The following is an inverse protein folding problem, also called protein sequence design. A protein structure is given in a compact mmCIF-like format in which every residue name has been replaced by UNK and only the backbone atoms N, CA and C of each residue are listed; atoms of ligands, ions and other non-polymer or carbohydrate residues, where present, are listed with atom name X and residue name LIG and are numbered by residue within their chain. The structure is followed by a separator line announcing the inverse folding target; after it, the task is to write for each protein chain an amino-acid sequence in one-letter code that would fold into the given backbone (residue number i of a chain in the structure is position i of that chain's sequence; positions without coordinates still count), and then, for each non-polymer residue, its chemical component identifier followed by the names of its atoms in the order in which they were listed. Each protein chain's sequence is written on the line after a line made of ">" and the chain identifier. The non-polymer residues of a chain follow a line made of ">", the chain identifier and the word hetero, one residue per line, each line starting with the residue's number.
data_IF_413328353626
#
_entry.id   IF_413328353626
#
_cell.length_a   1.000
_cell.length_b   1.000
_cell.length_c   1.000
_cell.angle_alpha   90.00
_cell.angle_beta   90.00
_cell.angle_gamma   90.00
#
_symmetry.space_group_name_H-M   'P 1'
#
loop_
_entity.id
_entity.type
_entity.pdbx_description
1 polymer ?
#
# COMPACT_ATOMS: atom_id res chain seq x y z
N UNK A 1 -11.03 10.53 -17.18
CA UNK A 1 -12.77 10.23 -16.88
C UNK A 1 -13.01 9.06 -17.35
N UNK A 2 -12.42 7.98 -18.19
CA UNK A 2 -13.26 6.62 -18.55
C UNK A 2 -13.35 5.97 -17.68
N UNK A 3 -11.75 5.60 -16.69
CA UNK A 3 -11.61 4.70 -15.49
C UNK A 3 -12.86 5.11 -14.97
N UNK A 4 -13.55 5.96 -14.41
CA UNK A 4 -14.18 5.82 -13.26
C UNK A 4 -15.64 5.50 -13.91
N UNK A 5 -15.63 5.74 -15.09
CA UNK A 5 -16.96 5.53 -15.74
C UNK A 5 -17.31 3.64 -16.03
N UNK A 6 -16.03 3.21 -16.35
CA UNK A 6 -15.76 1.77 -16.40
C UNK A 6 -15.93 1.73 -15.19
N UNK A 7 -15.54 1.55 -13.87
CA UNK A 7 -15.52 0.97 -12.95
C UNK A 7 -17.27 1.19 -12.28
N UNK A 8 -18.16 2.29 -12.96
CA UNK A 8 -19.67 2.41 -12.34
C UNK A 8 -19.73 1.39 -13.31
N UNK A 9 -19.26 0.95 -15.00
CA UNK A 9 -20.48 0.13 -15.71
C UNK A 9 -19.97 -0.92 -15.34
N UNK A 10 -19.00 -1.70 -14.68
CA UNK A 10 -18.21 -2.96 -13.97
C UNK A 10 -19.41 -3.09 -12.31
N UNK A 11 -19.67 -2.36 -11.92
CA UNK A 11 -19.92 -2.38 -10.45
C UNK A 11 -21.81 -2.21 -10.83
N UNK A 12 -22.46 -1.67 -12.24
CA UNK A 12 -23.66 -1.69 -12.18
C UNK A 12 -24.19 -3.22 -12.76
N UNK A 13 -22.94 -4.25 -13.82
CA UNK A 13 -22.95 -5.03 -14.01
C UNK A 13 -22.86 -6.47 -13.43
N UNK A 14 -22.07 -6.33 -12.07
CA UNK A 14 -22.48 -6.74 -10.83
C UNK A 14 -23.10 -7.14 -9.76
N UNK A 15 -23.83 -5.64 -9.16
CA UNK A 15 -24.43 -5.51 -8.29
C UNK A 15 -23.94 -5.16 -7.03
N UNK A 16 -22.90 -4.14 -7.14
CA UNK A 16 -21.88 -3.54 -6.54
C UNK A 16 -21.75 -2.24 -6.20
N UNK A 17 -22.76 -1.67 -6.85
CA UNK A 17 -23.43 -0.14 -6.60
C UNK A 17 -22.86 0.86 -5.37
N UNK A 18 -23.35 -0.30 -4.68
CA UNK A 18 -23.60 0.32 -3.04
C UNK A 18 -22.16 0.40 -2.64
N UNK A 19 -21.34 -0.59 -2.83
CA UNK A 19 -19.91 -1.07 -2.30
C UNK A 19 -19.08 0.20 -3.22
N UNK A 20 -19.49 0.76 -3.96
CA UNK A 20 -18.67 1.56 -5.20
C UNK A 20 -19.12 2.89 -4.54
N UNK A 21 -20.33 3.27 -4.04
CA UNK A 21 -20.75 4.76 -3.64
C UNK A 21 -20.04 4.35 -2.57
N UNK A 22 -19.84 3.74 -1.36
CA UNK A 22 -18.95 3.42 -0.40
C UNK A 22 -17.39 4.12 -0.85
N UNK A 23 -16.98 3.38 -1.55
CA UNK A 23 -15.41 3.59 -1.99
C UNK A 23 -15.26 4.91 -2.52
N UNK A 24 -15.59 5.70 -3.19
CA UNK A 24 -15.89 7.11 -3.83
C UNK A 24 -15.93 7.87 -2.63
N UNK A 25 -16.91 7.93 -1.78
CA UNK A 25 -17.13 8.71 -0.51
C UNK A 25 -16.29 8.58 0.18
N UNK A 26 -15.52 7.78 0.54
CA UNK A 26 -14.45 7.51 1.80
C UNK A 26 -13.37 7.19 1.09
N UNK A 27 -12.57 6.73 -0.17
CA UNK A 27 -11.48 6.71 -0.73
C UNK A 27 -11.20 7.30 -1.73
N UNK A 28 -11.84 7.22 -2.91
CA UNK A 28 -11.86 8.04 -4.25
C UNK A 28 -11.85 9.19 -4.66
N UNK A 29 -13.09 9.82 -3.67
CA UNK A 29 -13.09 11.39 -4.04
C UNK A 29 -12.45 12.17 -3.94
N UNK A 30 -12.09 12.93 -4.44
CA UNK A 30 -10.88 13.77 -4.92
C UNK A 30 -10.32 14.82 -2.90
N UNK A 31 -11.49 14.87 -2.59
CA UNK A 31 -10.75 15.41 -1.03
C UNK A 31 -10.54 14.43 -0.35
N UNK A 32 -10.82 12.96 -0.43
CA UNK A 32 -10.30 12.26 0.82
C UNK A 32 -8.78 11.27 0.25
N UNK A 33 -8.92 11.11 -1.80
CA UNK A 33 -7.72 10.51 -2.32
C UNK A 33 -6.63 10.99 -1.84
N UNK A 34 -6.19 12.41 -1.85
CA UNK A 34 -5.08 13.84 -1.47
C UNK A 34 -4.86 13.03 0.10
N UNK A 35 -5.95 12.47 0.81
CA UNK A 35 -4.72 11.75 2.23
C UNK A 35 -4.18 11.20 2.22
N UNK A 36 -4.98 10.20 1.22
CA UNK A 36 -3.90 8.52 1.62
C UNK A 36 -3.45 8.10 0.18
N UNK A 37 -3.33 8.83 -0.99
CA UNK A 37 -2.94 8.32 -2.28
C UNK A 37 -1.41 9.06 -2.03
N UNK A 38 -0.32 8.76 -1.87
CA UNK A 38 1.08 9.00 -1.54
C UNK A 38 1.09 9.82 -2.65
N UNK A 39 0.63 9.39 -4.16
CA UNK A 39 1.06 9.80 -5.78
C UNK A 39 0.05 10.98 -5.66
N UNK A 40 -0.59 11.51 -4.93
CA UNK A 40 -1.09 12.69 -5.14
C UNK A 40 -0.61 13.69 -3.83
N UNK A 41 0.38 14.07 -3.49
CA UNK A 41 0.96 14.20 -2.44
C UNK A 41 2.18 15.04 -3.34
N UNK A 42 1.86 16.46 -3.39
CA UNK A 42 2.88 17.21 -4.25
C UNK A 42 4.38 16.92 -3.44
N UNK A 43 4.47 17.11 -2.52
CA UNK A 43 5.90 16.75 -1.83
C UNK A 43 6.40 15.63 -1.97
N UNK A 44 5.87 14.14 -2.46
CA UNK A 44 6.17 12.97 -2.53
C UNK A 44 6.22 12.81 -4.25
N UNK A 45 7.71 12.93 -4.29
CA UNK A 45 7.43 12.89 -6.17
C UNK A 45 6.90 11.38 -6.46
N UNK A 46 5.91 11.52 -7.89
CA UNK A 46 5.92 10.44 -7.91
C UNK A 46 7.13 9.08 -8.42
N UNK A 47 8.29 9.55 -8.56
CA UNK A 47 9.43 8.63 -8.90
C UNK A 47 9.18 7.85 -7.64
N UNK A 48 9.38 8.66 -6.16
CA UNK A 48 9.06 7.99 -5.13
C UNK A 48 8.51 6.98 -4.52
N UNK A 49 7.14 7.48 -5.09
CA UNK A 49 5.59 6.48 -4.93
C UNK A 49 5.83 5.24 -5.51
N UNK A 50 6.85 4.95 -6.88
CA UNK A 50 6.23 4.23 -7.58
C UNK A 50 7.87 3.15 -7.35
N UNK A 51 9.12 3.77 -6.81
CA UNK A 51 9.67 3.08 -6.42
C UNK A 51 9.73 2.31 -4.85
N UNK A 52 9.07 3.05 -4.02
CA UNK A 52 8.83 1.74 -2.64
C UNK A 52 7.57 0.95 -3.60
N UNK A 53 6.27 1.12 -4.16
CA UNK A 53 5.84 0.05 -5.03
C UNK A 53 6.85 -1.12 -5.17
N UNK A 54 7.45 -0.31 -6.39
CA UNK A 54 8.98 -1.83 -6.68
C UNK A 54 9.35 -2.58 -6.07
N UNK A 55 10.09 -1.71 -4.75
CA UNK A 55 10.93 -2.14 -3.92
C UNK A 55 9.87 -3.79 -3.24
N UNK A 56 8.86 -3.18 -2.59
CA UNK A 56 7.59 -3.96 -2.20
C UNK A 56 7.21 -5.36 -3.42
N UNK A 57 7.30 -4.91 -4.62
CA UNK A 57 7.09 -5.90 -5.44
C UNK A 57 8.26 -6.74 -6.03
N UNK A 58 9.25 -6.11 -5.60
CA UNK A 58 10.38 -6.62 -5.92
C UNK A 58 10.67 -7.99 -4.70
N UNK A 59 10.58 -7.41 -3.61
CA UNK A 59 10.53 -8.44 -2.25
C UNK A 59 9.42 -9.55 -2.24
N UNK A 60 8.33 -9.33 -2.79
CA UNK A 60 7.49 -10.42 -2.81
C UNK A 60 7.68 -11.46 -3.98
N UNK A 61 8.26 -10.99 -4.88
CA UNK A 61 8.45 -12.06 -6.29
C UNK A 61 10.11 -12.44 -5.76
N UNK A 62 10.89 -12.12 -5.00
CA UNK A 62 12.33 -12.47 -4.90
C UNK A 62 12.05 -13.72 -3.41
N UNK A 63 10.84 -13.36 -2.57
CA UNK A 63 11.24 -14.15 -1.18
C UNK A 63 9.39 -15.25 -0.84
N UNK A 64 9.11 -14.62 -2.00
CA UNK A 64 7.84 -15.76 -2.16
C UNK A 64 7.06 -16.25 -3.25
N UNK A 65 7.75 -15.52 -4.23
CA UNK A 65 6.88 -15.86 -5.95
C UNK A 65 8.58 -16.68 -6.41
N UNK A 66 9.74 -17.16 -6.01
CA UNK A 66 10.64 -17.24 -7.08
C UNK A 66 10.49 -18.72 -7.72
N UNK A 67 9.91 -19.24 -7.16
CA UNK A 67 9.57 -20.95 -7.71
C UNK A 67 8.22 -20.68 -8.62
N UNK A 68 7.20 -19.89 -8.69
CA UNK A 68 6.16 -19.81 -9.18
C UNK A 68 6.45 -18.67 -10.80
N UNK A 69 6.53 -19.37 -11.62
CA UNK A 69 5.99 -19.09 -13.01
C UNK A 69 4.81 -18.81 -13.30
N UNK A 70 4.46 -17.16 -13.51
CA UNK A 70 3.07 -17.14 -13.23
C UNK A 70 2.40 -17.55 -12.68
N UNK A 71 2.30 -17.08 -11.03
CA UNK A 71 1.14 -17.33 -10.45
C UNK A 71 -0.28 -16.69 -10.81
N UNK A 72 -1.20 -17.47 -10.34
CA UNK A 72 -2.47 -16.84 -10.65
C UNK A 72 -3.00 -15.99 -9.66
N UNK A 73 -3.87 -14.62 -9.48
CA UNK A 73 -4.00 -13.93 -8.70
C UNK A 73 -4.20 -14.52 -7.16
N UNK A 74 -5.14 -15.64 -7.42
CA UNK A 74 -6.14 -16.17 -6.29
C UNK A 74 -4.89 -16.52 -4.82
N UNK A 75 -3.45 -17.24 -6.03
CA UNK A 75 -2.14 -17.61 -5.44
C UNK A 75 -1.60 -16.86 -4.83
N UNK A 76 -1.10 -15.43 -5.61
CA UNK A 76 -0.59 -14.35 -4.93
C UNK A 76 -1.07 -13.31 -4.12
N UNK A 77 -3.12 -13.44 -3.71
CA UNK A 77 -4.05 -13.04 -3.12
C UNK A 77 -3.42 -13.77 -1.56
N UNK A 78 -3.45 -15.44 -1.43
CA UNK A 78 -3.00 -16.08 -0.65
C UNK A 78 -1.93 -15.82 -0.23
N UNK A 79 -0.58 -15.60 -0.56
CA UNK A 79 0.51 -15.23 -0.12
C UNK A 79 0.68 -14.25 0.65
N UNK A 80 0.13 -13.15 0.10
CA UNK A 80 -0.23 -11.83 0.70
C UNK A 80 -0.94 -11.85 1.82
N UNK A 81 -2.08 -12.37 2.10
CA UNK A 81 -2.55 -12.81 3.36
C UNK A 81 -1.60 -13.52 4.66
N UNK A 82 -1.47 -14.72 3.70
CA UNK A 82 -1.24 -15.68 4.39
C UNK A 82 0.48 -15.97 5.38
N UNK A 83 1.35 -14.90 4.44
CA UNK A 83 3.06 -14.96 4.62
C UNK A 83 3.10 -13.55 5.02
N UNK A 84 2.95 -12.58 3.75
CA UNK A 84 3.46 -11.06 4.08
C UNK A 84 2.78 -9.87 4.62
N UNK A 85 1.50 -10.30 5.19
CA UNK A 85 0.83 -9.60 6.01
C UNK A 85 1.24 -9.95 7.31
N UNK A 86 1.11 -11.43 7.58
CA UNK A 86 1.51 -11.98 9.05
C UNK A 86 3.11 -11.48 9.18
N UNK A 87 3.78 -11.57 8.69
CA UNK A 87 5.27 -10.80 8.90
C UNK A 87 5.48 -9.59 8.72
N UNK A 88 4.43 -8.89 8.38
CA UNK A 88 4.85 -7.29 8.81
C UNK A 88 4.44 -6.91 10.19
N UNK A 89 3.06 -7.85 10.89
CA UNK A 89 2.42 -7.61 12.12
C UNK A 89 3.28 -8.50 12.67
N UNK A 90 4.01 -9.30 12.50
CA UNK A 90 5.09 -9.79 13.45
C UNK A 90 6.59 -8.63 13.51
N UNK A 91 6.64 -8.23 12.38
CA UNK A 91 7.55 -6.96 12.98
C UNK A 91 7.15 -5.79 13.46
N UNK A 92 5.94 -5.26 13.72
CA UNK A 92 5.27 -4.13 14.52
C UNK A 92 5.37 -4.78 15.99
N UNK A 93 5.25 -6.14 15.70
CA UNK A 93 5.03 -6.69 17.66
C UNK A 93 6.10 -6.15 18.01
N UNK A 94 7.41 -7.01 17.01
CA UNK A 94 8.87 -6.70 17.25
C UNK A 94 9.33 -4.91 17.76
N UNK A 95 8.46 -4.07 16.89
CA UNK A 95 8.58 -2.65 17.60
C UNK A 95 7.99 -2.29 18.27
N UNK A 96 6.79 -2.00 18.87
CA UNK A 96 6.40 -2.08 19.93
C UNK A 96 6.99 -2.61 21.13
N UNK A 97 7.27 -3.83 21.32
CA UNK A 97 8.04 -4.15 22.05
C UNK A 97 9.75 -3.88 22.65
N UNK A 98 9.72 -2.85 21.13
CA UNK A 98 11.47 -2.33 21.48
C UNK A 98 12.43 -3.19 21.05
N UNK A 99 11.96 -4.72 20.95
CA UNK A 99 13.16 -5.58 20.45
C UNK A 99 13.54 -5.73 18.61
N UNK A 100 12.98 -4.54 18.09
CA UNK A 100 13.65 -4.24 16.54
C UNK A 100 13.74 -3.06 16.76
N UNK A 101 14.15 -2.23 15.63
CA UNK A 101 14.94 -1.02 15.85
C UNK A 101 14.75 -0.96 14.20
N UNK A 102 14.26 0.40 13.64
CA UNK A 102 14.32 0.27 12.06
C UNK A 102 15.42 0.99 12.19
N UNK A 103 16.15 0.73 11.14
CA UNK A 103 17.40 1.63 10.92
C UNK A 103 17.55 2.89 10.62
N UNK A 104 16.51 3.44 9.83
CA UNK A 104 16.17 5.15 9.39
C UNK A 104 16.10 5.76 10.86
N UNK A 105 15.33 5.13 11.91
CA UNK A 105 14.91 5.36 12.98
C UNK A 105 15.72 6.64 13.45
N UNK A 106 17.17 6.36 13.91
CA UNK A 106 18.00 7.05 14.10
C UNK A 106 18.24 8.93 13.39
N UNK A 107 18.15 8.21 11.85
CA UNK A 107 18.12 9.56 11.21
C UNK A 107 17.07 10.16 11.04
N UNK A 108 15.52 9.86 11.10
CA UNK A 108 14.32 10.41 11.13
C UNK A 108 14.21 10.75 12.40
N UNK A 109 14.53 10.37 13.95
CA UNK A 109 14.76 11.18 15.13
C UNK A 109 15.31 12.46 15.11
N UNK A 110 16.83 12.71 14.52
CA UNK A 110 17.41 13.26 14.13
C UNK A 110 16.74 14.58 13.53
N UNK A 111 16.45 14.34 12.52
CA UNK A 111 15.59 15.41 11.22
C UNK A 111 14.76 15.89 12.14
N UNK A 112 13.74 14.72 13.07
CA UNK A 112 12.75 15.38 13.37
C UNK A 112 12.96 16.60 14.45
N UNK A 113 14.39 16.35 15.28
CA UNK A 113 14.34 17.30 16.37
C UNK A 113 15.27 18.75 16.10
N UNK A 114 15.58 18.60 14.75
CA UNK A 114 15.90 19.82 14.03
C UNK A 114 14.54 20.95 13.49
N UNK A 115 13.67 20.65 13.05
CA UNK A 115 12.48 20.78 12.68
C UNK A 115 11.54 20.81 13.89
N UNK A 116 11.64 20.45 14.94
CA UNK A 116 10.68 20.97 16.11
C UNK A 116 11.34 21.78 17.13
N UNK A 117 12.00 23.05 16.18
CA UNK A 117 12.39 24.49 16.59
C UNK A 117 11.66 25.00 16.02
#
# INVERSE_FOLDING_TARGET
>A
KECVGEMIQFCKNNDLLRLWIYFWKEWYSKGKWILWARAANKNVSHIKATMVVESHWRHIKHDHLYKFHKPRVDHLCFILVKKVINQQLYRIQLLQQGRYSVPWRKDFKKEWKQHEK
#
